data_IF_366177277147
#
_entry.id   IF_366177277147
#
_cell.length_a   1.000
_cell.length_b   1.000
_cell.length_c   1.000
_cell.angle_alpha   90.00
_cell.angle_beta   90.00
_cell.angle_gamma   90.00
#
_symmetry.space_group_name_H-M   'P 1'
#
loop_
_entity.id
_entity.type
_entity.pdbx_description
1 polymer ?
#
# COMPACT_ATOMS: atom_id res chain seq x y z
N UNK A 1 -3.50 27.60 -1.38
CA UNK A 1 -3.04 28.10 -2.45
C UNK A 1 -3.03 28.00 -3.56
N UNK A 2 -2.25 29.09 -4.19
CA UNK A 2 -2.23 28.22 -5.94
C UNK A 2 -1.67 26.98 -6.29
N UNK A 3 -0.50 27.21 -5.50
CA UNK A 3 0.02 26.11 -5.56
C UNK A 3 -0.69 24.65 -5.19
N UNK A 4 -1.39 24.36 -3.92
CA UNK A 4 -2.15 23.73 -4.02
C UNK A 4 -3.40 22.90 -4.47
N UNK A 5 -4.09 23.72 -5.24
CA UNK A 5 -5.04 23.54 -5.99
C UNK A 5 -4.26 22.86 -7.09
N UNK A 6 -3.22 23.39 -7.73
CA UNK A 6 -2.66 22.71 -8.98
C UNK A 6 -1.81 21.50 -8.64
N UNK A 7 -1.50 21.28 -7.47
CA UNK A 7 -1.14 19.74 -7.49
C UNK A 7 -2.01 19.27 -7.58
N UNK A 8 -3.26 19.22 -6.79
CA UNK A 8 -4.47 18.40 -6.54
C UNK A 8 -5.16 18.16 -7.89
N UNK A 9 -5.40 19.49 -9.01
CA UNK A 9 -5.35 18.74 -10.32
C UNK A 9 -4.40 18.10 -11.30
N UNK A 10 -3.51 18.17 -10.68
CA UNK A 10 -2.57 17.33 -11.21
C UNK A 10 -2.42 16.06 -11.13
N UNK A 11 -2.68 15.63 -9.71
CA UNK A 11 -3.51 14.40 -9.04
C UNK A 11 -4.43 13.29 -9.39
N UNK A 12 -5.25 14.20 -9.94
CA UNK A 12 -6.36 13.81 -10.33
C UNK A 12 -6.24 13.26 -12.22
N UNK A 13 -5.67 14.09 -12.68
CA UNK A 13 -4.67 13.29 -14.14
C UNK A 13 -3.99 12.11 -13.97
N UNK A 14 -3.58 11.85 -13.32
CA UNK A 14 -2.84 10.75 -12.95
C UNK A 14 -3.26 9.74 -12.64
N UNK A 15 -2.84 8.41 -14.32
CA UNK A 15 -3.37 7.14 -14.38
C UNK A 15 -3.20 6.45 -13.73
N UNK A 16 -4.12 6.37 -12.29
CA UNK A 16 -4.12 5.30 -11.46
C UNK A 16 -5.45 4.61 -11.45
N UNK A 17 -4.91 3.13 -11.50
CA UNK A 17 -6.35 2.66 -12.09
C UNK A 17 -6.97 2.47 -9.83
N UNK A 18 -8.17 2.18 -9.89
CA UNK A 18 -8.59 1.86 -8.88
C UNK A 18 -9.48 0.23 -8.50
N UNK A 19 -8.62 -0.44 -7.51
CA UNK A 19 -8.90 -1.65 -7.40
C UNK A 19 -9.54 -2.03 -6.40
N UNK A 20 -11.16 -2.66 -6.35
CA UNK A 20 -11.38 -3.20 -5.30
C UNK A 20 -11.70 -4.49 -5.18
N UNK A 21 -10.74 -5.73 -4.96
CA UNK A 21 -11.39 -6.68 -4.78
C UNK A 21 -11.94 -7.47 -4.43
N UNK A 22 -13.14 -8.32 -4.70
CA UNK A 22 -14.26 -8.84 -3.35
C UNK A 22 -13.56 -9.30 -1.92
N UNK A 23 -12.17 -10.10 -2.21
CA UNK A 23 -11.53 -10.36 -0.92
C UNK A 23 -10.87 -9.76 -0.05
N UNK A 24 -10.46 -8.31 -0.89
CA UNK A 24 -9.80 -7.47 -0.07
C UNK A 24 -9.49 -7.13 1.42
N UNK A 25 -10.82 -6.92 1.69
CA UNK A 25 -11.22 -7.11 3.10
C UNK A 25 -10.30 -7.98 4.41
N UNK A 26 -11.29 -9.12 3.75
CA UNK A 26 -11.26 -11.16 4.33
C UNK A 26 -9.17 -10.75 4.45
N UNK A 27 -8.58 -10.60 3.16
CA UNK A 27 -7.48 -10.93 2.82
C UNK A 27 -6.48 -9.72 4.11
N UNK A 28 -7.03 -8.57 3.92
CA UNK A 28 -6.43 -7.53 4.64
C UNK A 28 -6.85 -7.90 6.19
N UNK A 29 -7.45 -8.35 6.69
CA UNK A 29 -7.64 -9.21 8.41
C UNK A 29 -6.72 -9.93 8.66
N UNK A 30 -6.39 -10.82 7.69
CA UNK A 30 -5.57 -12.33 7.99
C UNK A 30 -3.97 -11.63 8.05
N UNK A 31 -3.71 -10.95 6.79
CA UNK A 31 -2.01 -9.83 7.32
C UNK A 31 -2.12 -9.14 8.26
N UNK A 32 -3.20 -8.65 8.60
CA UNK A 32 -3.03 -7.48 9.84
C UNK A 32 -2.45 -8.57 10.90
N UNK A 33 -3.77 -9.76 11.40
CA UNK A 33 -3.26 -10.85 12.18
C UNK A 33 -1.65 -11.26 12.02
N UNK A 34 -1.41 -11.84 10.93
CA UNK A 34 -0.24 -12.13 10.86
C UNK A 34 1.18 -11.30 11.15
N UNK A 35 0.55 -9.78 10.32
CA UNK A 35 2.31 -9.40 11.15
C UNK A 35 1.75 -8.42 12.48
N UNK A 36 0.81 -8.82 13.59
CA UNK A 36 0.37 -8.30 14.64
C UNK A 36 0.45 -6.58 14.75
N UNK A 37 -0.19 -6.19 13.38
CA UNK A 37 -0.23 -4.69 13.06
C UNK A 37 -1.41 -4.32 14.02
N UNK A 38 -1.12 -2.79 14.54
CA UNK A 38 -2.39 -1.95 15.15
C UNK A 38 -3.23 -1.67 14.09
N UNK A 39 -2.71 -1.52 13.14
CA UNK A 39 -3.41 -0.38 11.94
C UNK A 39 -3.96 -1.50 10.53
N UNK A 40 -4.86 -1.26 10.40
CA UNK A 40 -5.74 -2.18 9.47
C UNK A 40 -6.04 -1.35 8.29
N UNK A 41 -5.09 -0.29 7.83
CA UNK A 41 -4.81 0.22 6.67
C UNK A 41 -3.81 -0.14 5.53
N UNK A 42 -2.48 -0.27 6.38
CA UNK A 42 -1.44 -1.16 5.67
C UNK A 42 -1.76 -2.08 5.44
N UNK A 43 -2.49 -3.15 6.11
CA UNK A 43 -2.59 -4.28 5.43
C UNK A 43 -3.64 -4.50 4.11
N UNK A 44 -4.61 -3.24 4.16
CA UNK A 44 -5.05 -3.20 2.71
C UNK A 44 -4.01 -2.88 1.27
N UNK A 45 -3.44 -2.25 1.64
CA UNK A 45 -2.07 -1.88 0.41
C UNK A 45 -1.18 -3.20 0.29
N UNK A 46 -0.96 -4.17 1.08
CA UNK A 46 -0.39 -5.32 1.32
C UNK A 46 -1.30 -6.50 0.41
N UNK A 47 -2.35 -6.24 1.12
CA UNK A 47 -3.72 -7.90 0.38
C UNK A 47 -3.44 -6.79 -0.93
N UNK A 48 -3.82 -5.93 -1.26
CA UNK A 48 -4.05 -5.79 -2.79
C UNK A 48 -2.92 -6.04 -3.76
N UNK A 49 -2.09 -5.60 -2.92
CA UNK A 49 -0.75 -6.25 -3.92
C UNK A 49 -0.65 -7.62 -3.82
N UNK A 50 -0.47 -8.51 -2.68
CA UNK A 50 -0.51 -10.08 -2.95
C UNK A 50 -2.11 -10.60 -3.86
N UNK A 51 -3.20 -9.91 -3.91
CA UNK A 51 -4.20 -10.07 -4.75
C UNK A 51 -3.92 -10.08 -6.27
N UNK A 52 -3.51 -8.66 -6.68
CA UNK A 52 -3.39 -7.80 -8.01
C UNK A 52 -1.90 -8.98 -8.51
N UNK A 53 -1.09 -9.48 -7.64
CA UNK A 53 0.39 -10.07 -7.58
C UNK A 53 1.29 -9.06 -8.11
N UNK A 54 1.41 -7.82 -7.96
CA UNK A 54 2.22 -6.61 -8.33
C UNK A 54 2.90 -6.39 -6.78
N UNK A 55 4.00 -5.24 -7.19
CA UNK A 55 5.01 -4.47 -6.16
C UNK A 55 4.15 -3.27 -5.76
N UNK A 56 4.17 -3.51 -3.84
CA UNK A 56 3.79 -2.54 -3.49
C UNK A 56 4.83 -1.60 -3.09
N UNK A 57 4.99 -0.31 -3.24
CA UNK A 57 5.81 0.61 -2.81
C UNK A 57 5.42 1.30 -2.07
N UNK A 58 6.30 1.96 -0.79
CA UNK A 58 6.02 2.60 -0.19
C UNK A 58 6.88 3.34 0.28
N UNK A 59 6.59 4.71 0.81
CA UNK A 59 7.16 5.69 1.93
C UNK A 59 7.56 5.51 3.37
N UNK A 60 6.73 4.42 3.75
CA UNK A 60 6.74 4.50 5.33
C UNK A 60 7.45 3.35 5.51
N UNK A 61 8.56 3.69 6.17
CA UNK A 61 9.64 2.73 6.66
C UNK A 61 9.06 2.37 8.08
N UNK A 62 7.90 2.23 8.43
CA UNK A 62 7.70 1.32 9.92
C UNK A 62 7.24 0.29 9.24
N UNK A 63 5.97 0.26 8.12
CA UNK A 63 5.66 -0.92 7.73
C UNK A 63 6.43 -1.94 6.89
N UNK A 64 7.20 -1.35 6.02
CA UNK A 64 8.29 -2.16 6.02
C UNK A 64 9.33 -2.65 6.20
N UNK A 65 9.62 -1.93 7.77
CA UNK A 65 10.56 -2.91 8.71
C UNK A 65 10.00 -3.88 9.75
N UNK A 66 8.43 -3.40 9.62
CA UNK A 66 7.71 -4.44 10.64
C UNK A 66 6.84 -5.69 9.63
N UNK A 67 7.06 -5.93 8.07
CA UNK A 67 7.01 -7.08 7.46
C UNK A 67 7.92 -7.73 7.08
N UNK A 68 9.70 -7.02 7.73
CA UNK A 68 10.63 -7.72 7.89
C UNK A 68 11.07 -8.53 7.03
N UNK A 69 11.00 -8.27 5.24
CA UNK A 69 10.82 -9.22 4.36
C UNK A 69 10.55 -10.30 4.36
N UNK A 70 9.28 -10.52 5.01
CA UNK A 70 8.36 -11.74 4.52
C UNK A 70 8.09 -11.49 3.15
N UNK A 71 7.95 -10.02 3.02
CA UNK A 71 7.11 -10.11 1.37
C UNK A 71 8.43 -9.77 0.38
N UNK A 72 8.51 -10.07 -0.43
CA UNK A 72 9.64 -9.87 -1.74
C UNK A 72 9.53 -8.30 -2.07
N UNK A 73 8.01 -8.77 -2.52
CA UNK A 73 7.40 -7.29 -3.34
C UNK A 73 6.78 -6.41 -2.96
N UNK A 74 7.49 -6.53 -1.25
CA UNK A 74 7.08 -4.78 -1.24
C UNK A 74 8.66 -4.13 -1.10
N UNK A 75 8.35 -2.74 -1.21
CA UNK A 75 9.73 -1.94 -1.99
C UNK A 75 9.58 -1.19 -1.26
N UNK A 76 10.64 -0.47 -0.39
CA UNK A 76 10.76 0.72 0.10
C UNK A 76 10.98 2.28 -0.83
N UNK A 77 10.59 2.87 -1.02
CA UNK A 77 10.73 4.17 -2.09
C UNK A 77 12.12 4.84 -1.31
N UNK A 78 12.72 5.05 -1.97
CA UNK A 78 14.15 6.03 -2.19
C UNK A 78 15.29 4.93 -1.62
N UNK A 79 15.43 3.76 -1.81
CA UNK A 79 16.24 2.55 -1.19
C UNK A 79 16.79 2.08 -2.92
N UNK A 80 18.03 2.15 -2.87
CA UNK A 80 18.64 1.21 -4.04
C UNK A 80 18.23 -0.14 -4.25
#
# INVERSE_FOLDING_TARGET
SQEAESAFSTFQLLPIARAWPQELHTKAWEIAKALSQRKAYDAHYLALAEIEGCELWTADRRLYNAVGGRMTWLKLVGEP
#
